data_IF_793954994127
#
_entry.id   IF_793954994127
#
_cell.length_a   1.000
_cell.length_b   1.000
_cell.length_c   1.000
_cell.angle_alpha   90.00
_cell.angle_beta   90.00
_cell.angle_gamma   90.00
#
_symmetry.space_group_name_H-M   'P 1'
#
loop_
_entity.id
_entity.type
_entity.pdbx_description
1 polymer ?
#
# COMPACT_ATOMS: atom_id res chain seq x y z
N UNK A 1 -26.47 -1.32 15.37
CA UNK A 1 -25.81 -3.02 15.69
C UNK A 1 -24.85 -2.30 16.99
N UNK A 2 -24.00 -3.11 17.49
CA UNK A 2 -23.30 -3.18 18.51
C UNK A 2 -21.93 -2.80 17.77
N UNK A 3 -21.25 -1.77 18.46
CA UNK A 3 -19.87 -1.10 17.97
C UNK A 3 -18.76 -2.06 18.22
N UNK A 4 -18.96 -3.47 18.28
CA UNK A 4 -17.76 -4.37 18.64
C UNK A 4 -16.62 -5.11 17.47
N UNK A 5 -15.72 -4.97 18.04
CA UNK A 5 -14.88 -5.38 16.90
C UNK A 5 -15.28 -6.98 16.50
N UNK A 6 -14.76 -7.52 15.27
CA UNK A 6 -14.84 -8.68 14.44
C UNK A 6 -13.67 -8.72 13.97
N UNK A 7 -13.03 -10.39 14.43
CA UNK A 7 -11.87 -10.89 14.22
C UNK A 7 -12.00 -12.21 13.66
N UNK A 8 -11.10 -12.99 12.95
CA UNK A 8 -11.17 -14.25 12.69
C UNK A 8 -11.55 -15.40 14.28
N UNK A 9 -10.29 -14.71 15.07
CA UNK A 9 -10.49 -15.44 15.94
C UNK A 9 -9.59 -14.95 17.12
N UNK A 10 -10.03 -14.57 18.55
CA UNK A 10 -9.55 -14.19 19.58
C UNK A 10 -8.49 -14.67 20.28
N UNK A 11 -8.28 -15.98 20.11
CA UNK A 11 -7.69 -16.74 20.83
C UNK A 11 -5.72 -16.43 19.98
N UNK A 12 -6.05 -15.86 18.87
CA UNK A 12 -4.51 -15.64 17.83
C UNK A 12 -3.79 -14.59 19.02
N UNK A 13 -4.51 -13.85 19.85
CA UNK A 13 -3.70 -12.09 20.67
C UNK A 13 -2.55 -12.17 21.09
N UNK A 14 -2.42 -13.38 21.20
CA UNK A 14 -0.97 -14.04 22.29
C UNK A 14 0.31 -13.87 21.09
N UNK A 15 -0.30 -14.45 20.07
CA UNK A 15 0.79 -14.40 18.92
C UNK A 15 0.99 -13.14 18.09
N UNK A 16 -0.67 -12.38 18.04
CA UNK A 16 -0.09 -10.84 17.48
C UNK A 16 0.74 -10.05 18.23
N UNK A 17 0.41 -10.30 19.82
CA UNK A 17 1.47 -9.37 20.62
C UNK A 17 2.85 -9.26 20.76
N UNK A 18 3.33 -10.75 20.34
CA UNK A 18 4.67 -11.03 19.81
C UNK A 18 4.89 -10.69 18.51
N UNK A 19 4.04 -10.30 17.66
CA UNK A 19 4.34 -9.94 16.07
C UNK A 19 4.68 -8.34 16.19
N UNK A 20 3.63 -8.01 16.64
CA UNK A 20 3.28 -6.75 17.25
C UNK A 20 5.15 -5.91 17.86
N UNK A 21 5.49 -6.91 19.15
CA UNK A 21 6.60 -6.53 19.61
C UNK A 21 7.87 -6.66 19.29
N UNK A 22 8.18 -7.24 18.02
CA UNK A 22 9.11 -7.50 16.78
C UNK A 22 9.02 -6.51 15.79
N UNK A 23 7.62 -5.77 15.72
CA UNK A 23 7.62 -5.04 14.73
C UNK A 23 7.96 -3.18 15.57
N UNK A 24 7.37 -3.23 16.69
CA UNK A 24 8.06 -2.05 17.11
C UNK A 24 9.51 -1.83 17.53
N UNK A 25 9.99 -3.18 17.61
CA UNK A 25 11.89 -3.12 17.63
C UNK A 25 12.29 -2.71 16.48
N UNK A 26 11.84 -2.72 15.24
CA UNK A 26 12.59 -1.78 14.30
C UNK A 26 11.56 -0.83 13.61
N UNK A 27 11.20 -0.27 14.19
CA UNK A 27 10.05 0.90 14.24
C UNK A 27 10.65 2.10 14.97
N UNK A 28 12.16 2.31 15.28
CA UNK A 28 11.99 3.18 16.06
C UNK A 28 11.82 4.75 15.68
N UNK A 29 11.77 5.09 14.87
CA UNK A 29 11.29 6.15 14.50
C UNK A 29 10.04 6.44 14.96
N UNK A 30 8.85 5.96 14.62
CA UNK A 30 7.56 5.79 14.93
C UNK A 30 7.31 5.51 16.61
N UNK A 31 8.23 5.05 16.87
CA UNK A 31 8.37 4.66 18.70
C UNK A 31 8.30 6.08 19.25
N UNK A 32 9.89 6.89 18.56
CA UNK A 32 9.85 8.09 19.41
C UNK A 32 8.74 9.32 19.32
N UNK A 33 8.05 8.95 18.15
CA UNK A 33 6.76 9.69 17.85
C UNK A 33 5.66 9.45 18.67
N UNK A 34 5.62 7.83 19.35
CA UNK A 34 4.94 7.50 19.88
C UNK A 34 4.71 8.13 21.67
N UNK A 35 6.19 8.25 21.93
CA UNK A 35 6.81 8.66 23.25
C UNK A 35 6.11 10.10 23.29
N UNK A 36 6.07 11.13 21.95
CA UNK A 36 6.10 12.47 22.14
C UNK A 36 4.41 12.53 22.09
N UNK A 37 3.62 11.71 21.36
CA UNK A 37 2.05 11.48 21.61
C UNK A 37 1.56 11.19 22.68
N UNK A 38 2.32 10.43 23.61
CA UNK A 38 1.45 9.80 24.87
C UNK A 38 2.10 11.14 25.74
N UNK A 39 3.07 11.87 25.73
CA UNK A 39 2.87 13.27 26.63
C UNK A 39 1.81 14.57 25.79
N UNK A 40 1.97 14.65 24.81
CA UNK A 40 0.75 15.63 24.13
C UNK A 40 -0.29 15.49 23.06
N UNK A 41 -0.93 14.48 23.86
CA UNK A 41 -2.32 14.08 23.23
C UNK A 41 -2.91 14.66 22.04
N UNK A 42 -2.37 14.86 20.69
CA UNK A 42 -2.21 15.69 19.89
C UNK A 42 -4.32 15.36 19.13
N UNK A 43 -4.09 14.22 19.20
CA UNK A 43 -4.65 13.58 18.28
C UNK A 43 -6.46 13.99 19.35
N UNK A 44 -6.23 13.72 20.76
CA UNK A 44 -7.19 13.82 21.65
C UNK A 44 -8.74 13.82 21.38
N UNK A 45 -9.56 13.06 21.49
CA UNK A 45 -10.76 13.34 21.21
C UNK A 45 -11.58 13.20 19.64
N UNK A 46 -10.49 13.10 18.99
CA UNK A 46 -10.70 12.28 17.58
C UNK A 46 -11.01 10.77 17.20
N UNK A 47 -12.27 10.55 16.46
CA UNK A 47 -12.30 9.52 15.66
C UNK A 47 -11.16 9.51 14.70
N UNK A 48 -10.55 8.29 14.56
CA UNK A 48 -9.60 8.32 12.71
C UNK A 48 -10.04 6.61 11.99
N UNK A 49 -10.88 6.79 10.85
CA UNK A 49 -10.79 5.31 10.30
C UNK A 49 -9.54 4.94 9.61
N UNK A 50 -9.24 4.12 9.90
CA UNK A 50 -7.72 3.33 9.26
C UNK A 50 -8.37 2.44 7.84
N UNK A 51 -8.39 2.32 6.89
CA UNK A 51 -8.37 1.54 5.90
C UNK A 51 -6.97 0.73 5.39
N UNK A 52 -6.30 0.18 6.03
CA UNK A 52 -4.97 0.00 5.76
C UNK A 52 -5.11 -1.33 5.86
N UNK A 53 -3.59 -2.00 5.17
CA UNK A 53 -3.11 -3.16 5.43
C UNK A 53 -3.25 -3.89 6.70
N UNK A 54 -3.69 -4.76 7.64
CA UNK A 54 -4.18 -5.17 8.82
C UNK A 54 -2.56 -6.03 8.85
N UNK A 55 -1.54 -5.27 9.14
CA UNK A 55 0.03 -6.31 9.39
C UNK A 55 0.59 -5.73 10.77
N UNK A 56 1.63 -6.23 10.90
CA UNK A 56 2.14 -6.03 12.42
C UNK A 56 2.88 -4.59 12.25
N UNK A 57 3.18 -3.86 11.32
CA UNK A 57 3.47 -2.98 11.04
C UNK A 57 2.34 -1.54 11.19
N UNK A 58 0.87 -1.52 10.59
CA UNK A 58 0.01 -0.85 10.87
C UNK A 58 -0.12 -1.23 12.44
N UNK A 59 0.18 -2.28 12.79
CA UNK A 59 -0.48 -2.50 14.30
C UNK A 59 0.42 -1.39 15.28
N UNK A 60 1.42 -0.95 15.46
CA UNK A 60 2.59 0.17 15.92
C UNK A 60 1.75 0.94 14.88
N UNK A 61 1.53 1.86 14.05
CA UNK A 61 0.85 3.10 13.65
C UNK A 61 -0.09 3.02 14.38
N UNK A 62 -1.34 1.76 14.66
CA UNK A 62 -2.38 1.84 15.59
C UNK A 62 -2.18 2.60 16.84
N UNK A 63 -1.49 1.68 17.66
CA UNK A 63 -1.07 1.88 18.53
C UNK A 63 -0.54 3.78 18.81
N UNK A 64 -0.02 4.12 17.99
CA UNK A 64 1.07 5.39 17.69
C UNK A 64 -0.23 6.31 18.19
N UNK A 65 -1.07 6.37 17.31
CA UNK A 65 -2.60 7.03 17.17
C UNK A 65 -3.29 7.23 18.43
N UNK A 66 -3.42 6.26 18.67
CA UNK A 66 -4.17 5.35 19.71
C UNK A 66 -3.33 6.16 21.53
N UNK A 67 -1.94 6.13 21.04
CA UNK A 67 -1.46 7.11 22.29
C UNK A 67 -1.42 8.42 22.09
N UNK A 68 -1.82 8.80 20.92
CA UNK A 68 -1.91 9.83 20.65
C UNK A 68 -3.58 10.81 20.88
N UNK A 69 -4.10 9.99 21.84
CA UNK A 69 -5.83 9.96 22.53
C UNK A 69 -6.61 9.89 21.22
N UNK A 70 -6.26 9.57 20.06
CA UNK A 70 -6.87 9.32 19.15
C UNK A 70 -8.46 7.69 19.63
N UNK A 71 -9.48 7.81 19.17
CA UNK A 71 -10.33 6.50 18.72
C UNK A 71 -10.05 5.73 17.51
N UNK A 72 -9.01 4.93 17.58
CA UNK A 72 -9.08 3.91 16.09
C UNK A 72 -10.34 2.73 15.98
N UNK A 73 -10.16 3.21 14.79
CA UNK A 73 -11.21 1.87 13.74
C UNK A 73 -10.06 1.49 12.68
N UNK A 74 -9.93 0.47 12.81
CA UNK A 74 -9.38 -0.19 11.80
C UNK A 74 -9.98 -1.54 10.76
N UNK A 75 -10.09 -0.84 9.75
CA UNK A 75 -10.44 -1.84 8.50
C UNK A 75 -9.28 -2.22 7.77
N UNK A 76 -9.74 -3.53 6.86
CA UNK A 76 -8.46 -4.04 5.70
C UNK A 76 -8.50 -3.29 4.70
N UNK A 77 -7.88 -2.60 3.74
CA UNK A 77 -7.70 -2.31 2.68
C UNK A 77 -7.78 -2.69 1.52
N UNK A 78 -7.25 -4.54 2.13
CA UNK A 78 -7.22 -5.58 0.81
C UNK A 78 -7.84 -7.01 1.94
N UNK A 79 -9.12 -7.71 1.21
CA UNK A 79 -9.49 -8.62 1.42
C UNK A 79 -8.17 -9.74 2.17
N UNK A 80 -6.96 -10.01 1.40
CA UNK A 80 -6.13 -11.29 1.33
C UNK A 80 -5.02 -10.53 1.91
N UNK A 81 -5.16 -9.40 3.14
CA UNK A 81 -3.83 -9.37 3.75
C UNK A 81 -3.76 -9.18 4.99
N UNK A 82 -5.21 -9.21 5.74
CA UNK A 82 -5.18 -8.57 7.08
C UNK A 82 -4.14 -10.21 8.09
N UNK A 83 -3.07 -10.12 8.84
CA UNK A 83 -2.63 -11.21 10.03
C UNK A 83 -3.53 -11.14 10.59
N UNK A 84 -4.50 -12.61 11.10
CA UNK A 84 -5.38 -12.45 11.95
C UNK A 84 -5.17 -12.26 13.57
N UNK A 85 -3.56 -13.04 13.42
CA UNK A 85 -3.47 -12.41 15.01
C UNK A 85 -3.08 -11.24 15.63
N UNK A 86 -2.71 -10.32 14.72
CA UNK A 86 -2.55 -9.12 14.91
C UNK A 86 -3.92 -8.09 14.80
N UNK A 87 -4.88 -8.58 14.12
CA UNK A 87 -6.05 -8.49 14.33
C UNK A 87 -6.86 -8.56 15.71
N UNK A 88 -6.70 -9.81 16.12
CA UNK A 88 -6.47 -10.25 17.36
C UNK A 88 -6.03 -9.46 18.33
N UNK A 89 -5.19 -9.12 18.55
CA UNK A 89 -4.36 -8.61 19.36
C UNK A 89 -4.36 -6.93 19.40
N UNK A 90 -4.50 -6.22 18.55
CA UNK A 90 -5.62 -5.03 18.57
C UNK A 90 -6.83 -5.22 19.32
N UNK A 91 -7.76 -5.96 19.08
CA UNK A 91 -8.89 -6.06 19.32
C UNK A 91 -9.31 -6.29 20.71
N UNK A 92 -8.16 -7.16 21.33
CA UNK A 92 -8.23 -7.24 22.91
C UNK A 92 -7.20 -5.81 23.71
N UNK A 93 -6.93 -4.93 22.95
CA UNK A 93 -6.28 -3.98 23.51
C UNK A 93 -7.18 -2.71 23.28
N UNK A 94 -8.30 -3.08 22.78
CA UNK A 94 -9.73 -1.99 22.53
C UNK A 94 -9.65 -1.11 21.57
N UNK A 95 -8.58 -1.46 20.45
CA UNK A 95 -8.70 -0.99 18.72
C UNK A 95 -10.35 -1.54 18.44
N UNK A 96 -11.03 -0.60 18.34
CA UNK A 96 -12.16 -1.17 17.45
C UNK A 96 -11.71 -1.80 15.63
N UNK A 97 -11.44 -2.96 15.51
CA UNK A 97 -10.95 -3.72 14.27
C UNK A 97 -11.96 -4.64 13.94
N UNK A 98 -12.68 -4.74 12.70
CA UNK A 98 -13.23 -5.54 11.70
C UNK A 98 -12.56 -5.90 10.43
N UNK A 99 -11.52 -6.58 10.72
CA UNK A 99 -10.82 -7.56 9.61
C UNK A 99 -10.69 -9.05 9.87
N UNK A 100 -10.35 -9.75 9.01
CA UNK A 100 -10.09 -11.44 8.99
C UNK A 100 -9.36 -10.99 7.12
N UNK A 101 -8.59 -12.37 6.91
CA UNK A 101 -8.62 -12.79 5.99
C UNK A 101 -9.22 -13.51 5.13
N UNK A 102 -9.59 -13.26 4.04
CA UNK A 102 -10.26 -14.48 3.13
C UNK A 102 -11.76 -13.50 3.33
N UNK A 103 -12.26 -12.26 3.83
CA UNK A 103 -13.11 -11.42 3.67
C UNK A 103 -13.66 -11.98 1.97
N UNK A 104 -14.96 -11.82 1.93
CA UNK A 104 -15.66 -11.42 0.41
C UNK A 104 -15.72 -10.25 0.35
N UNK A 105 -16.17 -9.63 -0.82
CA UNK A 105 -16.61 -8.53 -1.29
C UNK A 105 -17.23 -7.62 -0.36
N UNK A 106 -18.94 -8.29 0.10
CA UNK A 106 -19.41 -7.53 1.08
C UNK A 106 -19.18 -7.58 2.21
N UNK A 107 -18.60 -8.48 2.84
CA UNK A 107 -17.76 -8.67 4.35
C UNK A 107 -16.58 -6.85 4.11
N UNK A 108 -16.09 -6.96 3.26
CA UNK A 108 -15.07 -5.74 2.87
C UNK A 108 -15.93 -4.32 3.05
N UNK A 109 -16.79 -4.24 2.20
CA UNK A 109 -17.41 -3.65 2.01
C UNK A 109 -18.61 -2.97 3.79
N UNK A 110 -18.49 -4.42 3.90
CA UNK A 110 -19.24 -4.21 5.25
C UNK A 110 -18.48 -3.70 6.49
N UNK A 111 -17.21 -3.93 6.52
CA UNK A 111 -15.59 -3.25 7.08
C UNK A 111 -16.28 -1.59 7.16
N UNK A 112 -16.00 -1.22 5.92
CA UNK A 112 -16.11 -0.10 5.26
C UNK A 112 -17.10 0.77 6.28
N UNK A 113 -18.47 0.24 5.74
CA UNK A 113 -19.35 0.74 6.71
C UNK A 113 -19.24 0.55 8.70
N UNK A 114 -18.98 -0.50 9.04
CA UNK A 114 -18.28 -0.41 10.19
C UNK A 114 -17.87 1.11 10.75
N UNK A 115 -16.71 0.79 9.82
CA UNK A 115 -15.46 1.92 10.43
C UNK A 115 -16.90 3.73 10.33
N UNK A 116 -17.31 3.85 9.14
CA UNK A 116 -18.03 5.28 9.02
C UNK A 116 -19.01 5.23 9.94
N UNK A 117 -19.92 4.25 10.76
CA UNK A 117 -20.57 4.17 11.31
C UNK A 117 -20.11 4.96 13.18
N UNK A 118 -18.70 5.24 12.97
CA UNK A 118 -18.66 5.67 14.18
C UNK A 118 -18.09 7.29 13.71
N UNK A 119 -18.59 7.55 12.76
CA UNK A 119 -18.48 8.86 12.01
C UNK A 119 -16.96 9.97 12.23
N UNK A 120 -15.99 9.34 11.58
CA UNK A 120 -14.52 9.62 11.67
C UNK A 120 -14.13 10.71 11.16
N UNK A 121 -13.04 11.47 11.99
CA UNK A 121 -12.81 12.70 12.05
C UNK A 121 -11.56 12.69 11.16
N UNK A 122 -10.84 11.74 10.78
CA UNK A 122 -9.37 11.69 9.97
C UNK A 122 -10.26 9.87 9.20
N UNK A 123 -9.99 10.19 7.87
CA UNK A 123 -9.43 8.74 7.37
C UNK A 123 -7.95 8.75 7.14
N UNK A 124 -7.53 7.14 7.47
CA UNK A 124 -6.34 7.15 6.24
C UNK A 124 -6.52 5.69 5.58
N UNK A 125 -6.10 5.56 4.67
CA UNK A 125 -6.47 4.87 3.53
C UNK A 125 -5.42 4.50 2.51
N UNK A 126 -5.57 3.27 2.10
CA UNK A 126 -4.60 2.67 1.34
C UNK A 126 -5.23 2.31 -0.20
N UNK A 127 -5.65 2.81 -1.26
CA UNK A 127 -5.69 2.98 -2.23
C UNK A 127 -7.43 3.17 -2.41
N UNK A 128 -7.84 3.94 -1.49
CA UNK A 128 -8.86 5.28 -1.19
C UNK A 128 -10.28 4.84 -1.62
N UNK A 129 -9.93 3.64 -0.98
CA UNK A 129 -11.72 2.76 -1.24
C UNK A 129 -12.71 3.34 -0.07
N UNK A 130 -12.05 3.72 0.83
CA UNK A 130 -13.00 4.21 2.11
C UNK A 130 -13.27 5.41 2.15
N UNK A 131 -11.79 6.17 1.22
CA UNK A 131 -12.08 7.79 0.91
C UNK A 131 -13.22 7.77 -0.54
N UNK A 132 -13.12 6.76 -1.52
CA UNK A 132 -14.11 6.70 -2.43
C UNK A 132 -15.74 6.46 -2.14
N UNK A 133 -16.19 5.65 -1.13
CA UNK A 133 -16.96 5.36 -0.31
C UNK A 133 -17.81 6.99 0.45
N UNK A 134 -16.94 7.16 0.88
CA UNK A 134 -17.18 8.60 1.40
C UNK A 134 -17.74 9.67 0.61
N UNK A 135 -17.37 10.01 -0.67
CA UNK A 135 -17.51 10.60 -2.02
C UNK A 135 -18.52 10.00 -2.70
N UNK A 136 -18.72 8.95 -2.80
CA UNK A 136 -19.95 7.89 -3.62
C UNK A 136 -21.31 8.39 -2.74
N UNK A 137 -20.95 8.00 -1.04
CA UNK A 137 -22.23 8.90 -0.27
C UNK A 137 -22.95 10.14 -0.30
N UNK A 138 -21.53 10.51 -0.28
CA UNK A 138 -21.94 12.55 -0.44
C UNK A 138 -22.56 12.80 -1.90
N UNK A 139 -22.20 12.09 -2.71
CA UNK A 139 -22.69 12.27 -4.01
C UNK A 139 -24.09 11.27 -4.58
N UNK A 140 -24.38 10.51 -3.45
CA UNK A 140 -25.43 9.95 -3.27
C UNK A 140 -25.33 9.10 -4.71
N UNK A 141 -24.36 8.40 -4.83
CA UNK A 141 -24.10 7.28 -5.83
C UNK A 141 -24.69 5.94 -4.97
N UNK A 142 -25.66 5.08 -6.02
CA UNK A 142 -26.33 3.96 -5.58
C UNK A 142 -25.37 2.96 -6.53
N UNK A 143 -24.82 2.31 -5.68
CA UNK A 143 -24.26 0.69 -6.40
C UNK A 143 -23.91 -0.53 -4.97
N UNK A 144 -23.52 -1.39 -5.67
CA UNK A 144 -23.76 -2.76 -4.97
C UNK A 144 -22.51 -2.62 -3.17
N UNK A 145 -21.37 -2.06 -3.90
CA UNK A 145 -20.61 -1.36 -2.81
C UNK A 145 -21.33 -0.51 -1.56
N UNK A 146 -22.08 0.13 -1.82
CA UNK A 146 -22.63 1.32 -1.18
C UNK A 146 -24.21 0.16 -0.42
N UNK A 147 -24.39 -0.29 -0.97
CA UNK A 147 -25.82 -1.75 -0.30
C UNK A 147 -25.00 -2.22 0.89
N UNK A 148 -23.52 -3.00 0.46
CA UNK A 148 -22.85 -3.64 1.34
C UNK A 148 -22.67 -2.46 2.47
N UNK A 149 -22.32 -1.30 2.38
CA UNK A 149 -21.86 -0.42 3.37
C UNK A 149 -23.08 0.08 4.26
N UNK A 150 -24.02 -0.11 3.71
CA UNK A 150 -25.23 0.40 4.83
C UNK A 150 -25.99 -0.79 5.27
N UNK A 151 -25.82 -2.04 4.98
CA UNK A 151 -26.41 -3.13 5.51
C UNK A 151 -25.30 -3.20 7.00
N UNK A 152 -24.49 -2.47 7.39
CA UNK A 152 -23.75 -2.70 8.64
C UNK A 152 -24.08 -0.76 9.28
N UNK A 153 -23.54 -0.24 8.55
CA UNK A 153 -23.69 1.38 8.87
C UNK A 153 -25.53 2.16 9.41
N UNK A 154 -26.05 1.27 8.91
CA UNK A 154 -27.48 1.74 8.40
C UNK A 154 -27.19 2.95 6.81
N UNK A 155 -28.61 3.75 6.62
CA UNK A 155 -28.36 4.78 5.59
C UNK A 155 -27.48 6.01 6.46
N UNK A 156 -26.48 6.23 5.91
CA UNK A 156 -25.42 7.47 6.47
C UNK A 156 -26.05 8.63 5.70
N UNK A 157 -26.40 9.80 6.04
CA UNK A 157 -26.48 11.08 5.74
C UNK A 157 -25.45 11.25 5.63
N UNK A 158 -24.79 12.30 3.95
CA UNK A 158 -23.70 12.69 3.25
C UNK A 158 -23.13 13.85 4.37
N UNK A 159 -24.16 14.92 4.25
CA UNK A 159 -23.68 16.08 5.16
C UNK A 159 -23.64 15.65 7.18
N UNK A 160 -23.78 14.77 7.14
CA UNK A 160 -23.49 14.83 8.31
C UNK A 160 -22.32 14.11 8.78
N UNK A 161 -21.69 13.30 7.59
CA UNK A 161 -20.57 12.54 7.51
C UNK A 161 -19.82 13.68 7.30
N UNK A 162 -19.70 14.32 6.33
CA UNK A 162 -18.89 15.79 6.26
C UNK A 162 -18.79 16.69 7.32
N UNK A 163 -19.31 17.05 7.57
CA UNK A 163 -19.25 17.72 8.81
C UNK A 163 -18.43 16.96 10.43
N UNK A 164 -18.44 15.94 10.17
CA UNK A 164 -17.32 15.49 11.04
C UNK A 164 -15.91 15.51 10.37
N UNK A 165 -15.89 14.99 9.27
CA UNK A 165 -14.57 14.64 8.48
C UNK A 165 -13.80 16.45 9.05
N UNK A 166 -12.35 16.23 9.01
CA UNK A 166 -11.26 17.36 8.93
C UNK A 166 -10.37 17.13 7.77
N UNK A 167 -10.51 15.92 7.50
CA UNK A 167 -9.02 15.62 6.53
C UNK A 167 -8.97 13.66 6.44
N UNK A 168 -8.10 13.81 5.38
CA UNK A 168 -7.37 12.25 5.37
C UNK A 168 -6.34 12.01 4.65
N UNK A 169 -5.78 10.76 4.80
CA UNK A 169 -4.23 10.58 4.24
C UNK A 169 -4.53 9.46 3.24
N UNK A 170 -3.42 9.42 2.01
CA UNK A 170 -3.57 8.47 1.09
C UNK A 170 -1.81 7.80 0.98
N UNK A 171 -1.79 6.37 1.28
CA UNK A 171 -0.84 5.48 1.46
C UNK A 171 -0.42 5.37 -0.13
N UNK A 172 -1.22 5.31 -0.95
CA UNK A 172 -0.52 4.13 -2.18
C UNK A 172 -0.75 5.24 -3.57
N UNK A 173 0.18 4.80 -4.42
CA UNK A 173 0.03 5.83 -6.06
C UNK A 173 -1.06 5.99 -6.14
N UNK A 174 -1.64 4.22 -6.57
CA UNK A 174 -3.08 3.77 -6.94
C UNK A 174 -4.35 4.75 -6.62
N UNK A 175 -4.50 5.24 -5.04
CA UNK A 175 -5.10 5.96 -4.35
C UNK A 175 -5.20 7.43 -4.75
N UNK A 176 -3.83 7.75 -4.86
CA UNK A 176 -3.51 9.59 -5.22
C UNK A 176 -4.17 9.46 -6.64
N UNK A 177 -3.76 8.74 -7.74
CA UNK A 177 -4.22 8.99 -8.64
C UNK A 177 -5.72 9.17 -8.68
N UNK A 178 -6.71 7.67 -8.61
CA UNK A 178 -7.79 7.98 -7.82
C UNK A 178 -8.81 9.46 -7.20
N UNK A 179 -7.89 9.98 -6.49
CA UNK A 179 -8.22 11.05 -5.74
C UNK A 179 -7.93 12.45 -6.45
N UNK A 180 -6.72 12.65 -6.87
CA UNK A 180 -6.48 13.33 -8.25
C UNK A 180 -7.51 13.46 -9.30
N UNK A 181 -8.01 12.23 -9.77
CA UNK A 181 -9.16 11.92 -10.54
C UNK A 181 -10.96 12.61 -10.05
N UNK A 182 -10.85 12.34 -8.79
CA UNK A 182 -11.77 12.94 -8.16
C UNK A 182 -12.63 14.25 -8.12
N UNK A 183 -10.51 14.78 -7.59
CA UNK A 183 -10.36 16.34 -7.92
C UNK A 183 -10.30 17.12 -9.21
N UNK A 184 -10.03 16.65 -10.39
CA UNK A 184 -10.01 16.82 -11.53
C UNK A 184 -11.70 16.94 -11.99
N UNK A 185 -12.40 15.99 -11.22
CA UNK A 185 -14.06 15.85 -11.80
C UNK A 185 -14.93 16.65 -11.03
N UNK A 186 -14.04 18.01 -10.25
CA UNK A 186 -14.53 18.89 -9.41
C UNK A 186 -15.40 18.13 -7.96
N UNK A 187 -15.13 16.50 -7.49
CA UNK A 187 -16.18 15.74 -6.83
C UNK A 187 -15.00 15.11 -5.45
N UNK A 188 -14.06 16.04 -5.39
CA UNK A 188 -13.54 16.27 -4.44
C UNK A 188 -14.04 16.69 -3.00
N UNK A 189 -14.51 16.32 -2.24
CA UNK A 189 -15.41 17.22 -0.91
C UNK A 189 -14.84 17.34 0.66
N UNK A 190 -13.80 16.92 0.93
CA UNK A 190 -12.47 17.46 2.10
C UNK A 190 -11.29 16.55 1.49
N UNK A 191 -10.21 17.58 2.48
CA UNK A 191 -8.95 17.73 1.97
C UNK A 191 -8.37 16.09 2.30
N UNK A 192 -7.11 15.80 1.52
CA UNK A 192 -6.53 14.78 1.59
C UNK A 192 -4.92 15.07 1.24
N UNK A 193 -4.39 14.74 2.47
CA UNK A 193 -2.56 14.89 1.69
C UNK A 193 -2.06 13.46 1.81
N UNK A 194 -1.41 13.56 0.15
CA UNK A 194 -0.94 12.47 -0.11
C UNK A 194 0.35 11.78 0.49
N UNK A 195 0.45 11.16 1.37
CA UNK A 195 1.69 10.67 2.27
C UNK A 195 2.49 9.75 0.88
N UNK A 196 1.90 9.37 0.21
CA UNK A 196 2.70 8.45 -0.83
C UNK A 196 4.04 9.33 -1.72
N UNK A 197 3.78 11.06 -1.60
CA UNK A 197 4.15 11.87 -2.21
C UNK A 197 5.74 12.22 -1.31
N UNK A 198 5.42 11.64 -0.09
CA UNK A 198 6.44 12.54 0.82
C UNK A 198 8.03 11.18 0.34
N UNK A 199 8.97 11.74 0.13
CA UNK A 199 10.16 11.60 -0.22
C UNK A 199 10.87 10.45 1.10
N UNK A 200 10.84 10.48 2.02
CA UNK A 200 10.83 9.46 3.00
C UNK A 200 9.88 8.35 2.87
N UNK A 201 8.64 8.38 2.20
CA UNK A 201 7.81 7.54 1.84
C UNK A 201 8.36 6.60 0.54
N UNK A 202 8.45 6.91 -0.31
CA UNK A 202 8.19 6.50 -1.64
C UNK A 202 9.17 6.15 -1.97
N UNK A 203 10.90 6.74 -1.58
CA UNK A 203 12.15 6.42 -1.96
C UNK A 203 13.02 5.31 -1.44
N UNK A 204 12.02 5.03 -0.72
CA UNK A 204 12.14 3.96 0.56
C UNK A 204 11.11 2.66 1.02
N UNK A 205 9.80 2.95 1.17
CA UNK A 205 8.73 1.84 0.89
C UNK A 205 8.47 1.40 -0.66
N UNK A 206 8.42 2.06 -1.36
CA UNK A 206 7.57 1.46 -2.78
C UNK A 206 9.25 1.53 -3.42
N UNK A 207 10.31 1.77 -3.34
CA UNK A 207 11.27 1.26 -3.57
C UNK A 207 12.07 0.23 -3.40
N UNK A 208 12.46 0.25 -2.17
CA UNK A 208 12.72 -0.70 -1.57
C UNK A 208 11.92 -1.99 -0.50
N UNK A 209 11.14 -1.16 0.25
CA UNK A 209 10.02 -2.20 0.31
C UNK A 209 9.36 -3.53 -0.20
N UNK A 210 8.71 -2.38 -1.39
CA UNK A 210 8.03 -3.57 -2.50
C UNK A 210 8.76 -4.50 -3.47
N UNK A 211 10.05 -3.58 -3.55
CA UNK A 211 11.51 -4.40 -4.17
C UNK A 211 11.88 -6.07 -3.27
N UNK A 212 11.90 -5.88 -2.20
CA UNK A 212 12.22 -6.81 -1.48
C UNK A 212 11.50 -7.59 -1.23
N UNK A 213 9.86 -7.63 -1.11
CA UNK A 213 9.02 -8.20 -0.27
C UNK A 213 8.17 -8.39 -1.76
N UNK A 214 7.79 -8.27 -3.25
CA UNK A 214 7.62 -8.91 -4.07
C UNK A 214 8.14 -9.76 -4.27
N UNK A 215 10.04 -9.94 -3.92
CA UNK A 215 10.47 -11.06 -4.38
C UNK A 215 10.28 -12.18 -3.07
N UNK A 216 9.93 -11.71 -2.11
CA UNK A 216 10.15 -12.79 -0.73
C UNK A 216 8.80 -13.42 -1.26
N UNK A 217 7.20 -13.05 -1.78
CA UNK A 217 6.22 -13.23 -2.08
C UNK A 217 6.21 -14.27 -3.37
N UNK A 218 6.94 -14.09 -4.30
CA UNK A 218 7.27 -14.89 -5.40
C UNK A 218 8.31 -16.33 -4.78
N UNK A 219 9.10 -16.33 -4.26
CA UNK A 219 9.73 -17.07 -3.52
C UNK A 219 9.14 -18.01 -2.57
N UNK A 220 8.64 -17.42 -1.72
CA UNK A 220 7.61 -18.31 -0.94
C UNK A 220 6.80 -19.62 -1.43
N UNK A 221 5.70 -18.25 -2.48
CA UNK A 221 4.90 -19.26 -3.38
C UNK A 221 5.41 -20.52 -4.13
N UNK A 222 6.60 -20.01 -4.89
CA UNK A 222 6.85 -21.10 -5.88
C UNK A 222 7.84 -21.41 -5.44
N UNK A 223 8.98 -21.58 -4.74
CA UNK A 223 10.64 -21.98 -4.27
C UNK A 223 11.16 -22.27 -5.43
N UNK A 224 11.38 -21.06 -6.60
CA UNK A 224 11.84 -21.33 -7.64
C UNK A 224 13.38 -20.05 -7.77
N UNK A 225 14.07 -21.10 -8.72
CA UNK A 225 15.66 -20.33 -8.13
C UNK A 225 15.62 -19.01 -9.62
N UNK A 226 15.58 -18.00 -9.17
CA UNK A 226 15.53 -17.14 -9.93
C UNK A 226 16.62 -16.91 -10.77
N UNK A 227 18.29 -16.93 -10.06
CA UNK A 227 19.02 -17.19 -11.03
C UNK A 227 19.45 -17.86 -12.44
N UNK A 228 19.63 -17.20 -13.33
CA UNK A 228 19.11 -18.07 -14.85
C UNK A 228 18.21 -17.56 -15.52
N UNK A 229 17.28 -17.29 -15.14
CA UNK A 229 16.18 -16.83 -15.70
C UNK A 229 16.12 -15.45 -16.34
N UNK A 230 14.84 -15.14 -17.26
CA UNK A 230 14.83 -14.23 -17.87
C UNK A 230 13.32 -13.28 -16.51
N UNK A 231 13.68 -12.63 -16.12
CA UNK A 231 12.58 -11.58 -15.61
C UNK A 231 12.23 -10.23 -16.33
N UNK A 232 10.83 -10.41 -16.38
CA UNK A 232 10.13 -8.91 -16.71
C UNK A 232 9.61 -8.16 -15.82
N UNK A 233 9.64 -6.82 -15.83
CA UNK A 233 9.00 -6.15 -15.32
C UNK A 233 8.34 -5.74 -15.92
N UNK A 234 6.74 -5.34 -15.85
CA UNK A 234 6.03 -4.12 -16.62
C UNK A 234 5.78 -2.95 -15.49
N UNK A 235 6.37 -1.57 -15.83
CA UNK A 235 6.30 -0.30 -15.05
C UNK A 235 7.63 -0.12 -14.34
N UNK A 236 8.32 0.81 -14.90
CA UNK A 236 9.62 1.33 -14.01
C UNK A 236 9.38 2.35 -13.21
N UNK A 237 8.73 2.45 -12.26
CA UNK A 237 8.22 3.64 -11.56
C UNK A 237 9.12 2.85 -10.18
N UNK A 238 8.72 3.66 -9.17
CA UNK A 238 9.67 3.13 -7.96
C UNK A 238 9.37 2.09 -7.37
N UNK A 239 8.67 1.88 -7.64
CA UNK A 239 8.44 -0.64 -7.47
C UNK A 239 8.70 -1.09 -8.67
N UNK A 240 8.50 -0.60 -10.27
CA UNK A 240 9.08 -1.90 -10.76
C UNK A 240 10.82 -1.69 -10.98
N UNK A 241 11.58 -0.31 -10.41
CA UNK A 241 12.96 -0.08 -10.28
C UNK A 241 13.34 -1.29 -9.11
N UNK A 242 12.81 -0.71 -8.02
CA UNK A 242 13.24 -1.91 -7.03
C UNK A 242 13.03 -3.56 -7.21
N UNK A 243 12.06 -3.39 -8.38
CA UNK A 243 11.75 -4.87 -8.61
C UNK A 243 13.16 -5.62 -9.38
N UNK A 244 13.11 -4.50 -10.02
CA UNK A 244 14.29 -4.65 -11.30
C UNK A 244 15.55 -5.48 -10.82
N UNK A 245 16.03 -3.95 -10.05
CA UNK A 245 17.31 -4.06 -9.09
C UNK A 245 17.63 -5.63 -8.17
N UNK A 246 16.17 -5.82 -8.08
CA UNK A 246 16.73 -7.05 -6.72
C UNK A 246 16.30 -8.13 -7.70
N UNK A 247 15.73 -8.45 -8.95
CA UNK A 247 15.93 -9.42 -9.53
C UNK A 247 17.26 -9.56 -10.53
N UNK A 248 18.10 -8.70 -10.73
CA UNK A 248 19.15 -8.33 -11.00
C UNK A 248 20.34 -9.10 -9.92
N UNK A 249 20.01 -8.12 -8.23
CA UNK A 249 20.58 -9.18 -7.50
C UNK A 249 20.74 -10.40 -6.55
N UNK A 250 19.63 -10.99 -7.68
CA UNK A 250 19.32 -12.54 -7.56
C UNK A 250 19.85 -13.46 -8.18
N UNK A 251 20.48 -12.52 -8.87
CA UNK A 251 21.09 -13.50 -10.26
C UNK A 251 20.61 -13.98 -11.53
N UNK A 252 19.27 -13.19 -11.73
CA UNK A 252 18.68 -13.41 -12.92
C UNK A 252 19.44 -12.99 -14.13
N UNK A 253 18.94 -13.56 -15.37
CA UNK A 253 20.00 -13.65 -16.65
C UNK A 253 20.22 -12.75 -17.46
N UNK A 254 18.67 -11.81 -17.27
CA UNK A 254 18.04 -10.73 -17.88
C UNK A 254 16.84 -10.34 -16.92
N UNK A 255 16.79 -9.02 -16.98
CA UNK A 255 15.68 -8.10 -16.51
C UNK A 255 15.64 -7.17 -17.83
N UNK A 256 14.28 -7.63 -17.95
CA UNK A 256 13.50 -6.60 -19.06
C UNK A 256 12.83 -6.00 -18.34
N UNK A 257 12.49 -4.41 -18.82
CA UNK A 257 11.82 -3.80 -18.24
C UNK A 257 10.26 -3.43 -19.22
N UNK A 258 9.24 -3.24 -19.55
CA UNK A 258 7.92 -2.31 -20.33
C UNK A 258 7.83 -1.53 -19.46
N UNK A 259 7.99 -0.47 -20.40
CA UNK A 259 7.42 1.15 -19.82
C UNK A 259 6.58 1.94 -21.13
N UNK A 260 6.54 2.82 -20.93
CA UNK A 260 5.14 3.98 -21.73
C UNK A 260 6.07 4.84 -21.65
N UNK A 261 6.52 5.49 -20.19
CA UNK A 261 7.20 6.42 -20.02
C UNK A 261 8.57 6.34 -20.61
N UNK A 262 8.84 7.47 -21.85
CA UNK A 262 10.16 7.33 -22.14
C UNK A 262 11.36 7.49 -21.89
N UNK A 263 11.38 8.65 -20.49
CA UNK A 263 11.99 9.37 -19.52
C UNK A 263 12.37 7.98 -18.72
N UNK A 264 11.10 7.21 -17.77
CA UNK A 264 11.50 6.12 -17.37
C UNK A 264 12.09 4.75 -18.00
N UNK A 265 12.00 4.54 -19.48
CA UNK A 265 12.60 3.59 -19.97
C UNK A 265 13.86 4.09 -20.24
N UNK A 266 14.07 5.29 -20.41
CA UNK A 266 15.36 5.61 -20.83
C UNK A 266 16.12 5.44 -18.93
N UNK A 267 15.78 6.11 -18.10
CA UNK A 267 16.54 5.62 -16.88
C UNK A 267 16.37 4.08 -17.04
N UNK A 268 15.74 2.86 -17.27
CA UNK A 268 16.08 1.48 -17.29
C UNK A 268 16.93 1.24 -17.91
N UNK A 269 16.97 2.29 -19.21
CA UNK A 269 18.50 1.46 -20.01
C UNK A 269 19.84 2.15 -19.37
N UNK A 270 19.94 3.07 -18.42
CA UNK A 270 20.88 3.68 -17.91
C UNK A 270 21.41 2.89 -16.53
N UNK A 271 20.27 2.19 -15.72
CA UNK A 271 20.40 1.23 -14.89
C UNK A 271 21.14 0.09 -15.23
N UNK A 272 21.05 -0.50 -16.79
CA UNK A 272 21.73 -1.46 -17.53
C UNK A 272 20.57 -2.58 -17.41
N UNK A 273 19.56 -2.55 -17.99
CA UNK A 273 18.19 -3.01 -18.02
C UNK A 273 17.98 -3.14 -19.24
N UNK A 274 17.93 -3.95 -20.07
CA UNK A 274 16.74 -3.87 -21.26
C UNK A 274 15.39 -3.48 -21.67
N UNK A 275 14.94 -2.62 -22.66
CA UNK A 275 13.71 -2.57 -22.19
C UNK A 275 12.94 -2.64 -23.76
N UNK A 276 11.76 -3.28 -24.22
CA UNK A 276 11.18 -3.66 -25.06
C UNK A 276 9.99 -3.98 -24.78
N UNK A 277 9.01 -3.90 -25.99
CA UNK A 277 7.56 -3.67 -25.71
C UNK A 277 7.27 -5.36 -25.06
N UNK A 278 5.87 -5.09 -24.36
CA UNK A 278 4.97 -6.84 -23.59
C UNK A 278 5.49 -7.96 -24.68
N UNK A 279 4.93 -7.30 -26.18
CA UNK A 279 4.98 -8.01 -27.30
C UNK A 279 6.05 -8.98 -27.45
N UNK A 280 7.14 -8.56 -27.17
CA UNK A 280 8.37 -9.08 -27.58
C UNK A 280 9.20 -9.68 -26.16
N UNK A 281 8.70 -9.02 -25.14
CA UNK A 281 8.99 -9.69 -23.66
C UNK A 281 8.43 -10.74 -23.71
N UNK A 282 7.27 -11.11 -23.61
CA UNK A 282 6.14 -12.26 -23.79
C UNK A 282 6.80 -13.69 -23.93
N UNK A 283 7.66 -13.94 -25.27
CA UNK A 283 8.44 -15.06 -25.87
C UNK A 283 9.46 -15.42 -24.75
N UNK A 284 9.94 -14.54 -24.61
CA UNK A 284 11.45 -14.79 -23.85
C UNK A 284 11.31 -14.96 -22.57
N UNK A 285 10.59 -14.59 -21.72
CA UNK A 285 10.23 -14.17 -20.21
C UNK A 285 9.81 -15.32 -19.79
N UNK A 286 10.53 -15.84 -18.50
CA UNK A 286 10.09 -16.80 -17.72
C UNK A 286 9.31 -16.43 -16.14
N UNK A 287 9.48 -15.46 -15.75
CA UNK A 287 9.13 -14.49 -14.81
C UNK A 287 8.68 -13.62 -15.18
N UNK A 288 7.16 -13.02 -14.91
CA UNK A 288 6.16 -11.47 -15.43
C UNK A 288 5.78 -11.14 -13.99
N UNK A 289 6.50 -9.69 -13.54
CA UNK A 289 5.77 -9.08 -12.56
C UNK A 289 4.80 -7.77 -13.25
N UNK A 290 4.08 -7.51 -12.44
CA UNK A 290 3.40 -6.11 -13.32
C UNK A 290 3.73 -5.02 -11.99
N UNK A 291 3.85 -3.67 -12.26
CA UNK A 291 3.28 -2.61 -11.48
C UNK A 291 3.16 -1.26 -11.88
N UNK A 292 2.85 -1.19 -12.82
CA UNK A 292 2.01 -0.53 -13.61
C UNK A 292 0.49 0.60 -13.27
N UNK A 293 0.23 -0.04 -12.24
CA UNK A 293 -0.95 0.72 -11.59
C UNK A 293 -1.95 0.99 -12.54
N UNK A 294 -1.90 0.36 -14.09
CA UNK A 294 -3.18 0.14 -14.83
C UNK A 294 -3.52 -0.99 -15.28
N UNK A 295 -4.91 -1.40 -16.06
CA UNK A 295 -5.40 -2.40 -16.39
C UNK A 295 -4.04 -3.39 -17.33
N UNK A 296 -4.42 -4.43 -16.86
CA UNK A 296 -4.17 -5.33 -18.24
C UNK A 296 -2.74 -5.11 -18.94
N UNK A 297 -2.11 -5.03 -18.36
CA UNK A 297 -0.62 -4.80 -18.62
C UNK A 297 -0.20 -6.12 -18.99
N UNK A 298 -0.69 -7.02 -18.60
CA UNK A 298 -0.50 -8.24 -19.27
C UNK A 298 -2.18 -8.71 -19.80
N UNK A 299 -2.40 -8.59 -21.24
CA UNK A 299 -3.56 -8.85 -21.54
C UNK A 299 -3.78 -10.47 -21.57
N UNK A 300 -4.52 -10.74 -22.38
CA UNK A 300 -5.36 -12.62 -22.45
C UNK A 300 -4.20 -12.67 -23.86
N UNK A 301 -4.11 -11.96 -24.89
CA UNK A 301 -3.80 -11.96 -26.12
C UNK A 301 -1.63 -12.08 -25.81
N UNK A 302 -1.29 -11.36 -24.59
CA UNK A 302 -0.11 -11.98 -24.01
C UNK A 302 0.33 -13.09 -23.66
N UNK A 303 -0.91 -13.32 -22.96
CA UNK A 303 -0.52 -14.79 -22.30
C UNK A 303 -0.75 -15.83 -22.93
N UNK A 304 -1.56 -16.01 -24.16
CA UNK A 304 -1.24 -17.21 -25.31
C UNK A 304 -0.31 -17.36 -25.62
N UNK A 305 0.56 -16.25 -25.85
CA UNK A 305 2.49 -16.10 -26.21
C UNK A 305 3.30 -16.45 -25.32
N UNK A 306 2.42 -16.40 -23.84
CA UNK A 306 3.88 -17.06 -22.82
C UNK A 306 4.89 -18.26 -23.16
N UNK A 307 5.60 -18.47 -22.58
CA UNK A 307 6.10 -19.78 -22.62
C UNK A 307 5.55 -20.98 -21.89
N UNK A 308 5.84 -21.70 -21.91
CA UNK A 308 4.95 -22.77 -20.99
C UNK A 308 5.79 -22.90 -19.90
N UNK A 309 5.16 -23.06 -18.32
CA UNK A 309 5.47 -22.61 -17.36
C UNK A 309 6.29 -21.16 -16.81
N UNK A 310 5.58 -20.36 -17.74
CA UNK A 310 5.89 -18.68 -17.13
C UNK A 310 5.13 -18.76 -15.83
N UNK A 311 5.51 -17.73 -15.04
CA UNK A 311 5.14 -17.34 -13.95
C UNK A 311 5.04 -15.67 -14.18
N UNK A 312 3.61 -15.80 -13.46
CA UNK A 312 2.59 -14.52 -12.96
C UNK A 312 2.45 -13.70 -11.95
N UNK A 313 3.21 -13.26 -11.61
CA UNK A 313 3.01 -12.15 -10.32
C UNK A 313 2.38 -10.45 -10.65
N UNK A 314 1.85 -10.24 -9.49
CA UNK A 314 1.22 -8.92 -9.89
C UNK A 314 2.18 -8.16 -8.50
N UNK A 315 2.27 -7.09 -8.56
CA UNK A 315 3.07 -5.71 -7.40
C UNK A 315 1.96 -4.65 -7.10
N UNK A 316 1.51 -4.46 -8.29
CA UNK A 316 0.42 -3.60 -7.90
C UNK A 316 -0.79 -3.76 -7.24
N UNK A 317 -1.36 -2.07 -6.64
CA UNK A 317 -2.21 -2.36 -5.68
C UNK A 317 -3.34 -3.60 -6.45
N UNK A 318 -4.25 -3.09 -7.22
CA UNK A 318 -5.28 -4.38 -7.41
C UNK A 318 -5.03 -5.28 -8.43
N UNK A 319 -5.87 -5.96 -8.73
CA UNK A 319 -5.61 -7.43 -9.22
C UNK A 319 -6.45 -7.22 -10.61
N UNK A 320 -5.69 -6.21 -11.74
CA UNK A 320 -6.40 -5.58 -12.37
C UNK A 320 -5.73 -5.60 -14.10
N UNK A 321 -3.82 -5.52 -13.57
CA UNK A 321 -2.82 -5.61 -14.36
C UNK A 321 -2.74 -6.52 -14.99
N UNK A 322 -3.01 -7.98 -14.47
CA UNK A 322 -2.82 -9.33 -15.28
C UNK A 322 -4.73 -9.47 -15.69
N UNK A 323 -4.85 -9.82 -17.12
CA UNK A 323 -6.09 -10.26 -16.91
C UNK A 323 -6.49 -11.67 -16.37
N UNK A 324 -6.94 -11.75 -15.63
CA UNK A 324 -7.08 -12.93 -14.70
C UNK A 324 -8.80 -13.37 -15.27
N UNK A 325 -9.39 -12.30 -14.98
CA UNK A 325 -11.00 -13.02 -15.64
C UNK A 325 -10.88 -13.63 -17.16
N UNK A 326 -9.89 -12.79 -18.29
CA UNK A 326 -9.71 -13.45 -19.63
C UNK A 326 -9.33 -14.81 -19.30
N UNK A 327 -8.11 -15.06 -18.48
CA UNK A 327 -7.23 -15.89 -18.04
C UNK A 327 -8.38 -17.48 -17.85
N UNK A 328 -8.94 -17.31 -16.60
CA UNK A 328 -10.53 -17.85 -16.19
C UNK A 328 -11.11 -18.20 -16.92
N UNK A 329 -11.55 -17.61 -17.94
CA UNK A 329 -12.96 -18.10 -19.31
C UNK A 329 -12.27 -18.48 -20.27
N UNK A 330 -10.64 -18.59 -20.10
CA UNK A 330 -10.32 -19.94 -21.53
C UNK A 330 -9.60 -20.54 -21.12
N UNK A 331 -8.99 -20.97 -19.69
CA UNK A 331 -8.21 -22.10 -19.55
C UNK A 331 -9.53 -23.64 -19.38
N UNK A 332 -8.46 -24.68 -20.35
CA UNK A 332 -9.15 -25.73 -20.10
C UNK A 332 -9.18 -26.04 -18.56
N UNK A 333 -7.71 -26.06 -17.79
CA UNK A 333 -7.99 -26.60 -16.61
C UNK A 333 -7.15 -25.35 -15.55
N UNK A 334 -7.81 -25.79 -14.26
CA UNK A 334 -7.21 -24.62 -12.84
C UNK A 334 -6.70 -25.70 -11.99
N UNK A 335 -5.93 -25.78 -11.81
CA UNK A 335 -5.44 -26.44 -10.28
C UNK A 335 -4.25 -25.76 -9.15
N UNK A 336 -4.78 -25.70 -8.35
CA UNK A 336 -3.66 -25.22 -6.92
C UNK A 336 -2.59 -26.18 -6.70
N UNK A 337 -1.57 -25.73 -6.54
CA UNK A 337 0.02 -26.54 -6.83
C UNK A 337 0.21 -26.63 -5.71
N UNK A 338 0.10 -24.87 -5.11
CA UNK A 338 0.76 -24.55 -3.68
C UNK A 338 -0.22 -23.86 -2.85
N UNK A 339 0.28 -23.33 -1.79
CA UNK A 339 -0.53 -22.46 -1.41
C UNK A 339 -0.34 -20.84 -1.70
N UNK A 340 -1.33 -20.03 -2.54
CA UNK A 340 -0.91 -19.16 -3.28
C UNK A 340 -0.51 -19.75 -4.65
N UNK A 341 -0.18 -20.36 -5.36
CA UNK A 341 -0.06 -20.66 -6.70
C UNK A 341 -0.96 -21.23 -6.94
N UNK A 342 -1.28 -20.82 -8.60
CA UNK A 342 -2.54 -21.46 -9.13
C UNK A 342 -1.94 -22.13 -10.72
N UNK A 343 -2.05 -22.90 -11.47
CA UNK A 343 -1.65 -23.36 -12.62
C UNK A 343 -2.94 -23.38 -13.72
N UNK A 344 -2.84 -22.93 -14.52
CA UNK A 344 -3.71 -22.61 -15.89
C UNK A 344 -3.29 -23.02 -16.82
N UNK A 345 -4.17 -24.37 -17.38
CA UNK A 345 -3.82 -25.12 -18.63
C UNK A 345 -4.68 -24.42 -19.75
N UNK A 346 -3.49 -23.38 -20.95
CA UNK A 346 -4.25 -23.21 -22.06
C UNK A 346 -5.20 -23.90 -22.84
N UNK A 347 -6.00 -23.62 -23.95
CA UNK A 347 -6.03 -23.99 -24.91
C UNK A 347 -5.42 -24.81 -26.00
N UNK A 348 -4.14 -24.13 -26.24
CA UNK A 348 -3.08 -24.65 -26.88
C UNK A 348 -1.76 -25.29 -26.22
N UNK A 349 -2.50 -26.09 -25.16
CA UNK A 349 -1.92 -26.93 -24.16
C UNK A 349 -0.57 -26.20 -23.24
N UNK A 350 -0.44 -24.78 -23.11
CA UNK A 350 0.51 -24.51 -22.70
C UNK A 350 -0.05 -24.17 -21.24
N UNK A 351 0.89 -24.35 -20.10
CA UNK A 351 0.65 -24.38 -18.46
C UNK A 351 1.25 -22.55 -17.69
N UNK A 352 0.49 -21.56 -17.78
CA UNK A 352 0.60 -20.65 -17.06
C UNK A 352 0.51 -20.55 -15.58
N UNK A 353 1.46 -20.00 -14.69
CA UNK A 353 1.25 -20.14 -13.10
C UNK A 353 0.88 -18.86 -12.89
N UNK A 354 -0.17 -18.45 -11.69
CA UNK A 354 -0.49 -17.19 -11.30
C UNK A 354 -0.56 -17.36 -9.67
N UNK A 355 0.41 -16.01 -9.39
CA UNK A 355 0.57 -16.20 -7.41
C UNK A 355 -0.64 -15.19 -7.11
N UNK A 356 -1.38 -16.07 -6.03
CA UNK A 356 -2.15 -14.75 -5.65
C UNK A 356 -3.22 -14.27 -6.10
N UNK A 357 -3.68 -15.14 -7.03
CA UNK A 357 -4.84 -14.33 -7.69
C UNK A 357 -4.62 -13.44 -8.15
N UNK A 358 -3.79 -12.89 -8.88
CA UNK A 358 -3.03 -11.14 -9.56
C UNK A 358 -3.23 -10.40 -8.80
N UNK A 359 -3.44 -10.71 -7.14
CA UNK A 359 -3.34 -9.57 -6.17
C UNK A 359 -2.13 -9.16 -5.81
N UNK A 360 -1.68 -8.26 -4.64
CA UNK A 360 -0.82 -8.00 -4.51
C UNK A 360 0.75 -8.90 -3.86
N UNK A 361 1.29 -9.66 -4.52
CA UNK A 361 2.12 -10.80 -4.10
C UNK A 361 2.73 -11.06 -2.87
N UNK A 362 3.45 -9.40 -2.38
CA UNK A 362 4.30 -9.17 -0.71
C UNK A 362 2.99 -9.51 0.24
N UNK A 363 2.04 -9.28 -0.10
CA UNK A 363 1.12 -9.27 1.08
C UNK A 363 0.32 -10.76 1.19
N UNK A 364 0.25 -11.27 0.05
CA UNK A 364 -1.07 -12.58 -0.12
C UNK A 364 -0.01 -13.67 0.65
N UNK A 365 0.77 -13.52 -0.76
CA UNK A 365 2.04 -14.49 -0.33
C UNK A 365 3.17 -15.00 0.67
N UNK A 366 3.18 -13.17 1.02
CA UNK A 366 4.59 -12.89 2.30
C UNK A 366 3.82 -12.32 3.49
N UNK A 367 4.91 -11.32 4.29
CA UNK A 367 4.26 -10.48 5.55
C UNK A 367 4.15 -9.25 4.70
N UNK A 368 3.96 -8.24 3.88
CA UNK A 368 4.30 -7.39 3.45
C UNK A 368 5.54 -6.99 3.63
N UNK A 369 5.58 -5.27 4.13
CA UNK A 369 7.02 -4.43 3.23
C UNK A 369 7.61 -4.71 5.06
N UNK A 370 9.10 -4.87 5.19
CA UNK A 370 9.91 -4.74 5.94
C UNK A 370 9.45 -3.93 6.93
N UNK A 371 9.26 -4.08 8.85
CA UNK A 371 9.16 -3.16 9.59
C UNK A 371 9.88 -1.64 9.65
N UNK A 372 11.50 -1.96 8.76
CA UNK A 372 12.58 -1.06 8.94
C UNK A 372 11.55 0.26 7.81
N UNK A 373 11.28 -0.44 6.82
CA UNK A 373 10.62 0.59 5.93
C UNK A 373 9.82 1.28 6.19
N UNK A 374 8.39 0.30 6.38
CA UNK A 374 7.30 0.77 7.12
C UNK A 374 7.34 1.80 8.20
N UNK A 375 7.94 1.84 9.17
CA UNK A 375 9.41 2.74 9.86
C UNK A 375 8.27 4.55 9.44
N UNK A 376 9.73 4.52 8.32
CA UNK A 376 9.57 6.35 7.77
C UNK A 376 7.65 6.55 6.99
N UNK A 377 7.18 5.56 6.44
CA UNK A 377 6.07 5.78 5.88
C UNK A 377 4.97 5.69 6.79
N UNK A 378 4.83 5.09 7.79
CA UNK A 378 3.99 5.25 8.60
C UNK A 378 3.94 6.57 10.32
N UNK A 379 5.72 7.12 10.43
CA UNK A 379 5.76 8.28 10.41
C UNK A 379 5.22 9.11 10.06
N UNK A 380 5.23 9.07 8.54
CA UNK A 380 4.34 10.15 7.86
C UNK A 380 3.39 10.20 8.17
N UNK A 381 2.68 9.16 8.01
CA UNK A 381 0.99 8.71 8.51
C UNK A 381 0.51 9.52 9.83
N UNK A 382 1.45 9.04 11.14
CA UNK A 382 1.04 9.75 12.05
C UNK A 382 1.17 10.85 12.06
N UNK A 383 2.36 11.72 11.67
CA UNK A 383 2.60 13.35 11.72
C UNK A 383 1.53 13.97 10.71
N UNK A 384 0.90 12.99 9.69
CA UNK A 384 0.25 13.66 9.04
C UNK A 384 -1.55 13.97 9.35
N UNK A 385 -1.94 12.84 10.31
CA UNK A 385 -2.76 12.66 10.84
C UNK A 385 -3.11 14.15 12.12
N UNK A 386 -1.48 13.96 12.82
CA UNK A 386 -1.92 15.26 13.39
C UNK A 386 -1.75 16.65 12.97
N UNK A 387 -1.06 17.02 11.83
CA UNK A 387 -1.08 18.09 10.91
C UNK A 387 -2.42 18.39 10.28
N UNK A 388 -2.96 17.36 10.34
CA UNK A 388 -4.93 17.50 9.38
C UNK A 388 -5.67 18.00 10.99
N UNK A 389 -5.31 17.54 12.01
CA UNK A 389 -6.07 18.15 13.46
C UNK A 389 -5.43 19.58 13.78
N UNK A 390 -4.48 20.09 14.05
CA UNK A 390 -3.85 21.04 14.00
C UNK A 390 -4.68 22.48 12.71
N UNK A 391 -4.73 21.46 11.98
CA UNK A 391 -4.89 22.62 10.59
C UNK A 391 -6.17 22.60 9.74
N UNK A 392 -6.39 23.59 9.58
CA UNK A 392 -8.11 24.19 8.62
C UNK A 392 -7.38 24.09 7.07
N UNK A 393 -7.69 22.77 6.44
CA UNK A 393 -7.10 22.44 4.89
C UNK A 393 -8.23 22.95 4.07
N UNK A 394 -8.14 23.72 2.98
CA UNK A 394 -9.16 23.87 2.06
C UNK A 394 -9.21 22.50 1.09
N UNK A 395 -9.99 21.80 0.38
CA UNK A 395 -10.53 20.72 -0.25
C UNK A 395 -9.91 20.97 -0.92
N UNK A 396 -8.34 20.04 -1.55
CA UNK A 396 -6.99 19.54 -1.86
C UNK A 396 -6.66 18.58 -2.21
N UNK A 397 -6.32 17.93 -2.56
CA UNK A 397 -5.02 16.63 -2.79
C UNK A 397 -3.49 17.41 -2.61
N UNK A 398 -3.16 17.54 -1.31
CA UNK A 398 -2.12 17.91 -0.86
C UNK A 398 -0.58 16.77 -0.41
N UNK A 399 0.49 17.59 -0.79
CA UNK A 399 1.35 16.91 -0.06
C UNK A 399 1.62 17.22 0.83
N UNK A 400 2.10 15.98 2.19
CA UNK A 400 3.22 16.50 3.13
C UNK A 400 4.13 18.08 3.27
N UNK A 401 3.64 18.70 4.46
CA UNK A 401 4.99 19.75 4.44
C UNK A 401 6.35 18.95 4.07
N UNK A 402 7.24 19.83 3.59
CA UNK A 402 8.48 19.29 2.74
C UNK A 402 9.39 19.17 4.38
N UNK A 403 9.03 20.37 5.76
CA UNK A 403 9.47 20.36 6.74
C UNK A 403 9.15 19.22 8.35
N UNK A 404 7.99 18.23 7.36
CA UNK A 404 7.52 16.63 8.43
C UNK A 404 8.62 15.82 7.69
N UNK A 405 8.45 16.30 6.58
CA UNK A 405 9.13 14.98 5.44
C UNK A 405 10.75 14.93 6.18
N UNK A 406 10.99 16.10 5.73
CA UNK A 406 12.62 16.11 6.83
C UNK A 406 12.68 15.74 8.00
N UNK A 407 11.71 16.08 8.73
CA UNK A 407 11.85 15.64 9.94
C UNK A 407 12.16 13.96 10.51
N UNK A 408 11.33 13.27 9.61
CA UNK A 408 11.20 11.68 9.60
C UNK A 408 12.39 11.40 9.30
N UNK A 409 12.78 12.07 8.42
CA UNK A 409 14.30 11.41 8.13
C UNK A 409 15.07 11.99 8.85
N UNK A 410 15.74 13.18 9.92
CA UNK A 410 16.40 12.92 10.88
C UNK A 410 16.03 12.09 12.01
N UNK A 411 14.91 12.25 12.20
CA UNK A 411 14.97 10.81 13.45
C UNK A 411 15.35 9.62 13.05
N UNK A 412 14.94 9.32 11.49
CA UNK A 412 15.64 7.86 11.22
C UNK A 412 17.32 7.98 10.98
N UNK A 413 17.67 9.29 11.05
CA UNK A 413 19.45 9.07 10.60
C UNK A 413 19.74 9.08 12.77
N UNK A 414 19.14 10.04 13.43
CA UNK A 414 19.43 10.31 14.89
C UNK A 414 19.20 8.84 15.00
N UNK A 415 18.26 7.51 14.88
CA UNK A 415 18.13 6.51 15.64
C UNK A 415 19.00 5.42 15.03
N UNK A 416 19.57 5.41 13.88
CA UNK A 416 20.69 5.12 13.51
C UNK A 416 22.12 5.40 13.94
N UNK A 417 22.22 6.52 14.50
CA UNK A 417 23.17 7.18 15.35
C UNK A 417 24.34 7.78 14.21
N UNK A 418 23.19 7.82 13.25
CA UNK A 418 24.37 9.04 11.84
C UNK A 418 23.97 10.52 12.37
N UNK A 419 24.89 11.03 12.59
CA UNK A 419 25.57 12.13 12.55
C UNK A 419 25.60 13.54 11.14
N UNK A 420 24.84 14.61 10.78
CA UNK A 420 24.37 15.17 9.59
C UNK A 420 25.93 16.30 9.75
N UNK A 421 26.45 16.13 8.30
CA UNK A 421 27.03 17.50 8.44
C UNK A 421 26.50 18.61 8.08
N UNK A 422 26.90 20.13 9.39
CA UNK A 422 26.00 20.76 9.22
C UNK A 422 26.68 22.27 8.33
N UNK A 423 26.09 22.85 7.58
CA UNK A 423 26.57 23.87 7.14
C UNK A 423 26.93 24.95 7.97
N UNK A 424 28.24 25.56 7.08
CA UNK A 424 28.92 26.96 7.72
C UNK A 424 28.42 27.86 7.74
N UNK A 425 27.93 29.00 8.64
CA UNK A 425 27.48 30.44 8.29
C UNK A 425 27.76 31.00 6.72
N UNK A 426 29.12 30.94 6.50
CA UNK A 426 29.64 31.02 5.17
C UNK A 426 28.71 30.47 3.69
N UNK A 427 29.15 28.75 4.05
CA UNK A 427 28.27 28.17 3.03
C UNK A 427 26.42 28.14 3.14
N UNK A 428 25.59 28.96 4.50
CA UNK A 428 24.56 29.25 4.10
C UNK A 428 23.83 30.35 3.19
N UNK A 429 25.14 31.60 3.53
CA UNK A 429 25.29 32.57 2.97
C UNK A 429 25.36 32.57 1.87
N UNK A 430 25.89 31.60 1.48
CA UNK A 430 26.25 31.70 -0.61
C UNK A 430 25.23 30.87 -0.56
N UNK A 431 24.78 30.16 -0.51
CA UNK A 431 23.45 29.52 -1.34
C UNK A 431 22.21 30.17 -0.58
N UNK A 432 21.73 31.28 0.23
CA UNK A 432 21.23 32.11 -0.11
C UNK A 432 21.27 33.27 -0.65
N UNK A 433 22.30 33.09 -1.28
CA UNK A 433 22.44 35.03 -2.17
C UNK A 433 22.36 34.58 -3.56
N UNK A 434 22.12 35.36 -4.43
CA UNK A 434 22.07 35.93 -5.79
C UNK A 434 23.24 36.49 -6.10
N UNK A 435 23.75 36.88 -5.08
CA UNK A 435 25.32 37.83 -5.92
C UNK A 435 26.72 37.19 -5.69
N UNK A 436 26.48 36.35 -4.77
CA UNK A 436 27.67 35.62 -5.09
C UNK A 436 27.54 33.79 -5.97
N UNK A 437 28.43 34.38 -6.89
CA UNK A 437 28.76 33.56 -8.08
C UNK A 437 30.02 33.56 -8.76
N UNK A 438 30.50 32.37 -9.48
CA UNK A 438 32.01 32.79 -9.84
C UNK A 438 31.96 33.33 -11.24
#
# INVERSE_FOLDING_TARGET
MSKESRVKDLSLAGRGREQLYWAERNMPVLMEIRKRFEREKPLSGLTIAACLHVTKETGVLVRTLAAGGARVVLIPSNPLSTQDDVAAALAQEGVYVYAWRGMSEREYYNAIGFALSFNPAITLDDGADLTATVHKIKHGVKDQSIEYVYEVAGPLDGERLMSGLRGGTEETTTGVIRLRALKNAGRLVYPIIAVNESYTKYLFDNRYGTGQSTWDGIMRATNLLVAGKNVVVAGYGWVGRGIAIRARGLGARRVIVVEVDPVRALEAVFDGFEVMPMDKAVEVGDIFITATGNIRAISLGHIFRLKDGAVLANAGHFNVEVDVAGLERVAVARKTIRPYLEEYTLPNGRRVYLIGEGRLVNLVAAEGHPSEVMDLSFANQALAAEYIAKSKLAVDVYKLPDEIDKEVARLKLKTMGIELEELTEEQRRYISSWELGT
#
